data_IF_888981495724
#
_entry.id   IF_888981495724
#
_cell.length_a   1.000
_cell.length_b   1.000
_cell.length_c   1.000
_cell.angle_alpha   90.00
_cell.angle_beta   90.00
_cell.angle_gamma   90.00
#
_symmetry.space_group_name_H-M   'P 1'
#
loop_
_entity.id
_entity.type
_entity.pdbx_description
1 polymer ?
#
# COMPACT_ATOMS: atom_id res chain seq x y z
N UNK A 1 11.73 7.99 -23.48
CA UNK A 1 10.85 9.12 -22.34
C UNK A 1 11.11 9.66 -21.79
N UNK A 2 11.59 11.45 -21.69
CA UNK A 2 11.12 11.90 -20.51
C UNK A 2 10.84 12.58 -19.33
N UNK A 3 10.93 11.72 -18.24
CA UNK A 3 10.27 12.11 -16.82
C UNK A 3 8.82 11.72 -16.84
N UNK A 4 8.63 10.73 -16.31
CA UNK A 4 7.68 10.50 -15.21
C UNK A 4 7.63 11.24 -14.16
N UNK A 5 6.48 11.89 -13.61
CA UNK A 5 6.60 12.45 -12.20
C UNK A 5 7.70 11.67 -10.81
N UNK A 6 7.20 10.24 -11.29
CA UNK A 6 7.85 9.43 -10.09
C UNK A 6 9.20 8.96 -10.27
N UNK A 7 9.79 9.77 -11.34
CA UNK A 7 11.40 9.62 -11.80
C UNK A 7 12.18 10.98 -11.02
N UNK A 8 11.30 11.99 -10.83
CA UNK A 8 12.25 13.42 -10.08
C UNK A 8 12.54 12.56 -8.58
N UNK A 9 13.73 13.19 -8.48
CA UNK A 9 14.90 13.35 -7.45
C UNK A 9 13.99 13.82 -5.89
N UNK A 10 12.67 14.64 -6.69
CA UNK A 10 12.25 15.40 -5.57
C UNK A 10 10.75 14.78 -4.68
N UNK A 11 10.95 13.52 -5.35
CA UNK A 11 9.87 12.59 -4.91
C UNK A 11 10.23 11.33 -4.06
N UNK A 12 11.78 11.01 -4.45
CA UNK A 12 12.38 9.64 -3.67
C UNK A 12 11.99 10.09 -2.55
N UNK A 13 11.70 8.95 -1.87
CA UNK A 13 11.28 8.83 -0.47
C UNK A 13 10.43 9.67 0.30
N UNK A 14 9.09 10.17 -0.53
CA UNK A 14 8.09 10.76 -0.65
C UNK A 14 6.86 9.83 -0.59
N UNK A 15 5.60 9.91 -0.36
CA UNK A 15 4.49 8.76 0.00
C UNK A 15 3.56 9.73 -1.67
N UNK A 16 2.82 9.15 -2.40
CA UNK A 16 2.29 10.17 -3.06
C UNK A 16 0.81 8.68 -3.51
N UNK A 17 -0.39 9.87 -3.29
CA UNK A 17 -1.24 9.43 -3.31
C UNK A 17 -2.11 10.01 -4.37
N UNK A 18 -2.39 9.00 -5.51
CA UNK A 18 -2.71 9.22 -6.89
C UNK A 18 -4.19 8.12 -7.17
N UNK A 19 -5.11 8.69 -6.85
CA UNK A 19 -6.41 7.50 -7.27
C UNK A 19 -6.61 7.31 -8.95
N UNK A 20 -6.56 5.51 -8.75
CA UNK A 20 -6.60 4.74 -9.50
C UNK A 20 -5.06 4.94 -10.65
N UNK A 21 -3.49 4.94 -9.55
CA UNK A 21 -2.65 5.19 -10.21
C UNK A 21 -2.15 6.15 -11.67
N UNK A 22 -2.91 7.07 -12.02
CA UNK A 22 -3.00 7.48 -13.22
C UNK A 22 -3.51 9.33 -13.07
N UNK A 23 -3.70 9.62 -12.26
CA UNK A 23 -3.48 11.11 -11.32
C UNK A 23 -2.17 11.60 -12.50
N UNK A 24 -1.62 12.86 -13.20
CA UNK A 24 -3.28 13.86 -14.18
C UNK A 24 -3.75 13.27 -14.95
N UNK A 25 -3.37 12.07 -14.84
CA UNK A 25 -3.88 11.64 -16.94
C UNK A 25 -5.71 11.27 -17.11
N UNK A 26 -6.62 11.89 -16.34
CA UNK A 26 -8.07 11.77 -16.51
C UNK A 26 -8.57 13.06 -17.00
N UNK A 27 -8.83 12.63 -18.37
CA UNK A 27 -9.72 13.90 -19.07
C UNK A 27 -10.93 13.76 -19.15
N UNK A 28 -12.30 14.92 -19.32
CA UNK A 28 -13.09 14.52 -19.29
C UNK A 28 -14.31 13.74 -18.32
N UNK A 29 -13.66 12.65 -17.12
CA UNK A 29 -14.88 12.24 -16.39
C UNK A 29 -13.87 12.33 -15.24
N UNK A 30 -15.24 12.82 -13.58
CA UNK A 30 -14.31 12.36 -12.58
C UNK A 30 -13.83 11.35 -12.41
N UNK A 31 -12.57 11.19 -11.38
CA UNK A 31 -12.03 10.43 -10.91
C UNK A 31 -12.98 9.34 -9.97
N UNK A 32 -14.00 10.24 -8.98
CA UNK A 32 -15.15 9.41 -8.72
C UNK A 32 -15.83 8.69 -9.47
N UNK A 33 -15.87 9.00 -10.41
CA UNK A 33 -16.76 8.07 -10.99
C UNK A 33 -15.71 6.47 -12.11
N UNK A 34 -15.11 7.00 -11.89
CA UNK A 34 -14.01 6.08 -12.48
C UNK A 34 -13.93 4.90 -11.36
N UNK A 35 -13.78 5.08 -9.95
CA UNK A 35 -14.10 4.09 -8.49
C UNK A 35 -15.38 3.63 -8.66
N UNK A 36 -16.16 4.34 -8.97
CA UNK A 36 -17.54 3.75 -8.74
C UNK A 36 -17.84 2.76 -9.61
N UNK A 37 -17.56 3.08 -11.06
CA UNK A 37 -17.35 2.27 -12.10
C UNK A 37 -16.81 0.66 -11.81
N UNK A 38 -15.97 1.10 -11.19
CA UNK A 38 -14.49 -0.20 -10.71
C UNK A 38 -15.47 -1.12 -9.61
N UNK A 39 -16.01 -0.36 -8.61
CA UNK A 39 -16.64 -1.02 -7.79
C UNK A 39 -18.00 -1.37 -7.99
N UNK A 40 -18.81 -1.07 -9.06
CA UNK A 40 -20.03 -1.88 -9.61
C UNK A 40 -19.37 -3.05 -10.47
N UNK A 41 -18.58 -2.48 -11.09
CA UNK A 41 -18.15 -4.32 -11.86
C UNK A 41 -17.87 -5.20 -10.63
N UNK A 42 -16.69 -4.73 -9.52
CA UNK A 42 -16.50 -5.83 -8.47
C UNK A 42 -18.00 -6.33 -7.48
N UNK A 43 -19.07 -5.63 -7.87
CA UNK A 43 -19.98 -6.01 -7.09
C UNK A 43 -20.84 -6.93 -8.15
N UNK A 44 -20.97 -6.76 -9.27
CA UNK A 44 -21.69 -7.21 -9.84
C UNK A 44 -20.82 -9.04 -10.30
N UNK A 45 -19.69 -8.79 -10.26
CA UNK A 45 -19.30 -10.25 -10.16
C UNK A 45 -19.04 -10.82 -8.98
N UNK A 46 -19.02 -10.35 -7.97
CA UNK A 46 -19.72 -11.41 -6.25
C UNK A 46 -20.54 -11.62 -6.58
N UNK A 47 -22.20 -10.83 -6.89
CA UNK A 47 -23.29 -11.39 -7.16
C UNK A 47 -23.32 -12.25 -7.87
N UNK A 48 -22.75 -12.28 -8.95
CA UNK A 48 -22.75 -13.72 -9.89
C UNK A 48 -22.05 -15.09 -9.67
N UNK A 49 -21.36 -14.90 -8.21
CA UNK A 49 -20.39 -15.59 -7.48
C UNK A 49 -18.57 -15.99 -8.35
N UNK A 50 -18.24 -14.68 -8.98
CA UNK A 50 -17.02 -14.83 -9.93
C UNK A 50 -16.09 -14.72 -8.35
N UNK A 51 -15.09 -15.13 -8.36
CA UNK A 51 -13.69 -14.90 -7.73
C UNK A 51 -13.36 -14.45 -8.11
N UNK A 52 -12.70 -13.11 -7.85
CA UNK A 52 -11.96 -11.92 -7.84
C UNK A 52 -10.62 -11.98 -6.89
N UNK A 53 -9.70 -12.37 -7.03
CA UNK A 53 -8.17 -12.24 -6.52
C UNK A 53 -7.65 -10.75 -6.40
N UNK A 54 -7.90 -9.54 -5.15
CA UNK A 54 -6.77 -8.75 -5.49
C UNK A 54 -5.52 -8.28 -4.54
N UNK A 55 -4.47 -8.33 -5.39
CA UNK A 55 -2.92 -8.33 -4.42
C UNK A 55 -2.29 -7.12 -4.54
N UNK A 56 -2.21 -6.58 -3.03
CA UNK A 56 -1.27 -5.47 -2.76
C UNK A 56 0.10 -5.77 -2.68
N UNK A 57 1.21 -5.69 -3.78
CA UNK A 57 2.25 -5.56 -3.58
C UNK A 57 3.10 -4.34 -3.04
N UNK A 58 4.44 -3.99 -2.63
CA UNK A 58 5.22 -3.34 -1.90
C UNK A 58 6.12 -3.74 -3.11
N UNK A 59 6.33 -2.81 -3.70
CA UNK A 59 7.63 -3.35 -4.96
C UNK A 59 8.66 -2.23 -4.65
N UNK A 60 8.75 -1.21 -4.28
CA UNK A 60 9.45 -0.26 -3.77
C UNK A 60 9.78 0.20 -2.66
N UNK A 61 8.73 -0.19 -1.82
CA UNK A 61 8.77 0.02 -0.20
C UNK A 61 10.05 -0.55 0.46
N UNK A 62 10.42 0.18 1.73
CA UNK A 62 11.08 -0.72 2.41
C UNK A 62 10.57 -1.51 3.54
N UNK A 63 10.24 -3.14 4.04
CA UNK A 63 9.78 -3.65 4.91
C UNK A 63 10.42 -3.17 6.53
N UNK A 64 10.18 -2.56 7.65
CA UNK A 64 11.24 -2.67 8.82
C UNK A 64 11.97 -1.48 8.96
N UNK A 65 12.07 -0.33 7.69
CA UNK A 65 12.46 0.55 7.62
C UNK A 65 12.57 1.87 8.37
N UNK A 66 13.53 2.58 9.21
CA UNK A 66 13.38 2.96 10.03
C UNK A 66 12.14 4.74 9.80
N UNK A 67 11.85 4.97 10.56
CA UNK A 67 11.00 6.44 10.79
C UNK A 67 10.84 7.27 11.71
N UNK A 68 10.51 8.45 11.73
CA UNK A 68 10.03 9.14 12.95
C UNK A 68 8.86 9.86 13.08
N UNK A 69 8.05 10.12 13.69
CA UNK A 69 7.03 10.85 14.30
C UNK A 69 7.11 12.49 13.87
N UNK A 70 6.59 13.26 12.73
CA UNK A 70 6.15 14.38 12.55
C UNK A 70 4.87 14.62 12.46
N UNK A 71 4.87 16.10 12.89
CA UNK A 71 3.56 16.68 12.66
C UNK A 71 3.18 17.35 11.10
N UNK A 72 2.53 16.45 10.28
CA UNK A 72 1.75 17.05 9.50
C UNK A 72 0.46 17.43 9.08
N UNK A 73 0.38 18.78 8.67
CA UNK A 73 -1.27 19.46 8.53
C UNK A 73 -1.79 18.24 7.00
N UNK A 74 -3.12 18.23 7.32
CA UNK A 74 -4.20 17.65 6.40
C UNK A 74 -5.55 18.49 6.29
N UNK A 75 -5.26 19.35 5.59
CA UNK A 75 -6.30 20.49 5.72
C UNK A 75 -6.08 21.16 6.99
N UNK A 76 -7.74 21.29 7.27
CA UNK A 76 -7.11 22.07 8.80
C UNK A 76 -7.16 21.68 9.81
N UNK A 77 -6.88 20.26 9.96
CA UNK A 77 -5.90 19.23 10.88
C UNK A 77 -4.50 19.31 10.82
N UNK A 78 -4.11 19.08 12.14
CA UNK A 78 -3.15 18.67 12.74
C UNK A 78 -2.88 17.19 13.29
N UNK A 79 -1.88 16.22 12.24
CA UNK A 79 -1.93 15.00 12.69
C UNK A 79 -0.43 14.85 13.40
N UNK A 80 -0.18 13.75 14.00
CA UNK A 80 1.35 12.94 14.00
C UNK A 80 1.26 12.30 13.07
N UNK A 81 2.23 12.12 11.89
CA UNK A 81 2.30 10.83 10.57
C UNK A 81 3.56 10.60 10.57
N UNK A 82 3.92 8.67 10.51
CA UNK A 82 5.36 8.04 10.36
C UNK A 82 5.94 8.66 9.17
N UNK A 83 7.12 9.43 9.16
CA UNK A 83 7.98 10.00 7.86
C UNK A 83 8.84 8.82 7.72
N UNK A 84 9.24 8.09 6.92
CA UNK A 84 10.96 7.04 6.62
C UNK A 84 12.04 7.90 6.71
N UNK A 85 12.89 7.58 7.53
CA UNK A 85 13.96 8.08 8.23
C UNK A 85 14.92 7.72 6.66
N UNK A 86 15.58 8.98 6.02
CA UNK A 86 16.47 8.76 4.44
C UNK A 86 17.87 9.75 5.28
N UNK A 87 18.55 8.68 4.70
CA UNK A 87 20.07 9.03 4.66
C UNK A 87 20.60 9.49 3.16
N UNK A 88 21.46 10.42 2.79
CA UNK A 88 22.25 10.23 1.72
C UNK A 88 22.99 9.36 1.48
N UNK A 89 22.95 8.36 0.40
CA UNK A 89 24.11 7.97 -0.35
C UNK A 89 25.19 8.32 -0.63
N UNK A 90 26.60 7.80 -1.06
CA UNK A 90 27.95 8.26 -1.43
C UNK A 90 27.40 8.70 -2.88
N UNK A 91 26.26 8.74 -3.58
CA UNK A 91 25.79 9.94 -5.17
C UNK A 91 25.26 10.87 -4.79
N UNK A 92 24.68 11.25 -3.46
CA UNK A 92 23.92 12.36 -2.75
C UNK A 92 22.83 11.52 -3.32
N UNK A 93 22.01 10.49 -3.11
CA UNK A 93 21.10 10.25 -3.17
C UNK A 93 20.22 9.58 -2.07
N UNK A 94 18.94 10.17 -1.59
CA UNK A 94 18.60 9.89 -0.38
C UNK A 94 17.71 8.38 -0.53
N UNK A 95 18.08 7.44 0.76
CA UNK A 95 17.98 6.41 0.53
C UNK A 95 17.37 6.02 1.76
N UNK A 96 16.09 4.92 2.61
CA UNK A 96 15.66 4.76 3.62
C UNK A 96 16.60 3.97 4.60
N UNK A 97 16.83 4.26 5.80
CA UNK A 97 17.51 3.78 6.81
C UNK A 97 16.80 2.51 6.94
N UNK A 98 17.42 1.28 6.87
CA UNK A 98 17.54 -0.04 7.13
C UNK A 98 16.41 -0.68 6.35
N UNK A 99 15.71 -1.79 6.99
CA UNK A 99 14.26 -2.92 6.57
C UNK A 99 14.90 -3.92 5.20
N UNK A 100 13.98 -4.07 4.81
CA UNK A 100 14.16 -4.86 3.20
C UNK A 100 13.08 -5.20 2.42
N UNK A 101 13.08 -5.54 0.96
CA UNK A 101 12.53 -5.01 0.06
C UNK A 101 12.05 -7.17 -0.49
N UNK A 102 11.28 -6.86 -1.55
CA UNK A 102 11.37 -8.55 -2.16
C UNK A 102 12.49 -7.80 -2.96
N UNK A 103 12.72 -8.71 -3.93
CA UNK A 103 13.70 -9.12 -5.02
C UNK A 103 12.41 -8.53 -6.00
N UNK A 104 13.26 -8.81 -7.34
CA UNK A 104 11.72 -8.39 -8.69
C UNK A 104 11.60 -10.04 -8.63
N UNK A 105 12.53 -11.08 -8.51
CA UNK A 105 12.82 -12.72 -9.01
C UNK A 105 11.76 -12.96 -7.14
N UNK A 106 11.95 -12.58 -6.89
CA UNK A 106 10.48 -12.95 -5.49
C UNK A 106 9.05 -12.69 -5.16
N UNK A 107 8.90 -11.33 -6.32
CA UNK A 107 7.79 -10.59 -6.68
C UNK A 107 7.52 -11.70 -7.74
N UNK A 108 7.50 -11.83 -8.27
CA UNK A 108 7.63 -12.90 -9.99
C UNK A 108 7.09 -14.19 -9.31
N UNK A 109 7.93 -15.06 -8.51
CA UNK A 109 7.69 -16.44 -7.82
C UNK A 109 6.15 -16.21 -7.07
N UNK A 110 6.18 -14.75 -6.54
CA UNK A 110 5.08 -15.21 -5.31
C UNK A 110 3.69 -14.71 -6.77
N UNK A 111 3.95 -13.95 -7.48
CA UNK A 111 2.14 -14.34 -8.54
C UNK A 111 2.61 -15.68 -8.73
N UNK A 112 3.49 -16.36 -9.53
CA UNK A 112 3.29 -17.06 -10.58
C UNK A 112 3.01 -18.21 -9.51
N UNK A 113 3.33 -18.62 -8.04
CA UNK A 113 2.59 -19.22 -7.24
C UNK A 113 1.35 -18.54 -6.71
N UNK A 114 0.63 -17.53 -6.34
CA UNK A 114 -0.64 -17.32 -6.37
C UNK A 114 -1.26 -17.37 -7.27
N UNK A 115 -0.75 -17.68 -8.46
CA UNK A 115 -1.99 -17.93 -9.70
C UNK A 115 -2.48 -19.48 -10.07
N UNK A 116 -1.14 -20.38 -9.50
CA UNK A 116 -1.38 -21.57 -8.99
C UNK A 116 -2.17 -22.21 -7.92
N UNK A 117 -2.53 -21.17 -6.80
CA UNK A 117 -3.13 -21.47 -5.76
C UNK A 117 -2.20 -22.43 -4.81
N UNK A 118 -0.40 -21.69 -4.87
CA UNK A 118 0.16 -22.84 -4.56
C UNK A 118 0.79 -21.93 -2.96
N UNK A 119 0.62 -20.81 -2.45
CA UNK A 119 0.10 -19.63 -1.68
C UNK A 119 -0.56 -19.93 -0.41
N UNK A 120 0.18 -20.35 0.61
CA UNK A 120 -1.07 -20.31 1.66
C UNK A 120 -0.98 -19.14 2.62
N UNK A 121 -2.15 -18.79 2.51
CA UNK A 121 -2.93 -17.62 3.43
C UNK A 121 -3.29 -17.76 5.32
N UNK A 122 -2.72 -16.57 5.80
CA UNK A 122 -3.77 -16.32 7.02
C UNK A 122 -4.23 -15.11 7.31
N UNK A 123 -5.29 -14.68 8.03
CA UNK A 123 -5.62 -13.76 8.22
C UNK A 123 -5.33 -12.76 9.19
N UNK A 124 -5.18 -11.11 8.36
CA UNK A 124 -3.97 -10.20 8.99
C UNK A 124 -4.51 -10.30 10.33
N UNK A 125 -3.64 -9.76 11.24
CA UNK A 125 -4.21 -9.76 12.60
C UNK A 125 -4.25 -8.31 12.98
N UNK A 126 -4.61 -7.32 12.53
CA UNK A 126 -4.89 -6.28 12.49
C UNK A 126 -6.47 -5.88 11.59
N UNK A 127 -6.33 -6.26 10.29
CA UNK A 127 -7.29 -6.04 9.63
C UNK A 127 -8.61 -7.25 9.67
N UNK A 128 -7.96 -8.50 10.17
CA UNK A 128 -8.67 -10.32 9.90
C UNK A 128 -8.78 -10.03 8.99
N UNK A 129 -10.39 -10.61 8.79
CA UNK A 129 -10.76 -11.57 7.25
C UNK A 129 -10.61 -10.54 6.30
N UNK A 130 -10.75 -9.15 6.69
CA UNK A 130 -10.72 -8.65 5.29
C UNK A 130 -9.35 -8.39 4.32
N UNK A 131 -8.20 -8.75 5.03
CA UNK A 131 -6.89 -9.06 4.11
C UNK A 131 -6.46 -10.22 4.74
N UNK A 132 -5.85 -10.78 3.67
CA UNK A 132 -5.21 -12.28 3.63
C UNK A 132 -3.43 -11.91 3.77
N UNK A 133 -2.67 -12.38 4.39
CA UNK A 133 -1.24 -12.49 4.76
C UNK A 133 -0.61 -13.86 4.09
N UNK A 134 0.48 -13.91 2.92
CA UNK A 134 0.96 -15.10 2.64
C UNK A 134 1.91 -15.63 4.08
N UNK A 135 1.74 -16.98 4.14
CA UNK A 135 2.59 -17.89 5.67
C UNK A 135 3.57 -18.66 5.14
N UNK A 136 3.28 -19.09 3.74
CA UNK A 136 4.01 -20.03 3.38
C UNK A 136 3.85 -19.63 1.42
N UNK A 137 4.84 -19.40 0.80
CA UNK A 137 4.86 -19.34 -0.58
C UNK A 137 6.41 -20.84 -1.09
N UNK A 138 5.82 -21.92 -2.07
CA UNK A 138 6.85 -22.29 -2.45
C UNK A 138 7.95 -21.76 -3.08
N UNK A 139 9.19 -21.89 -2.73
CA UNK A 139 10.27 -21.40 -3.58
C UNK A 139 10.95 -20.27 -2.45
N UNK A 140 10.34 -19.93 -1.53
CA UNK A 140 10.67 -18.90 -0.62
C UNK A 140 10.62 -19.52 1.21
N UNK A 141 12.10 -19.17 1.65
CA UNK A 141 12.01 -19.93 2.60
C UNK A 141 11.03 -19.42 3.90
N UNK A 142 11.08 -19.81 5.46
CA UNK A 142 10.17 -19.62 5.96
C UNK A 142 11.04 -18.30 6.75
N UNK A 143 12.66 -18.11 6.99
CA UNK A 143 13.06 -17.22 7.32
C UNK A 143 12.94 -15.57 6.46
N UNK A 144 13.13 -16.08 5.11
CA UNK A 144 12.70 -14.68 4.07
C UNK A 144 11.15 -14.47 4.37
N UNK A 145 10.41 -15.17 4.18
CA UNK A 145 8.67 -14.80 4.61
C UNK A 145 8.67 -14.20 6.13
N UNK A 146 9.51 -14.51 6.79
CA UNK A 146 9.65 -13.52 8.12
C UNK A 146 10.14 -12.32 8.11
N UNK A 147 11.69 -12.21 7.41
CA UNK A 147 12.13 -10.97 7.00
C UNK A 147 10.80 -10.02 5.98
N UNK A 148 10.21 -10.84 5.07
CA UNK A 148 9.09 -9.78 4.31
C UNK A 148 7.59 -9.34 5.35
N UNK A 149 7.83 -9.86 6.05
CA UNK A 149 6.72 -9.67 7.40
C UNK A 149 6.92 -8.30 8.09
N UNK A 150 5.96 -6.79 7.44
CA UNK A 150 5.87 -5.89 8.13
C UNK A 150 6.39 -6.22 9.67
N UNK A 151 5.65 -6.77 10.76
CA UNK A 151 5.14 -7.17 11.80
C UNK A 151 6.26 -8.35 12.34
N UNK A 152 6.96 -8.40 11.82
CA UNK A 152 8.48 -9.38 12.49
C UNK A 152 9.35 -7.79 13.02
N UNK A 153 8.97 -6.78 12.45
CA UNK A 153 10.25 -5.53 12.95
C UNK A 153 9.19 -4.99 14.21
N UNK A 154 8.10 -4.48 14.63
CA UNK A 154 7.38 -3.85 15.81
C UNK A 154 6.11 -4.50 16.47
N UNK A 155 5.91 -3.78 16.95
CA UNK A 155 5.16 -4.36 18.25
C UNK A 155 3.68 -4.65 17.39
N UNK A 156 2.62 -5.63 17.81
CA UNK A 156 1.46 -5.38 17.54
C UNK A 156 0.68 -3.67 17.70
N UNK A 157 0.73 -3.08 18.85
CA UNK A 157 0.29 -1.83 19.17
C UNK A 157 0.96 -0.75 17.86
N UNK A 158 2.35 -1.09 17.84
CA UNK A 158 3.00 0.20 16.92
C UNK A 158 2.58 0.20 15.34
N UNK A 159 2.52 -1.15 14.95
CA UNK A 159 1.87 -1.18 13.91
C UNK A 159 0.52 -0.99 13.54
N UNK A 160 -0.46 -1.10 14.78
CA UNK A 160 -1.49 -0.16 14.35
C UNK A 160 -1.73 1.03 14.55
N UNK A 161 -0.85 1.92 15.20
CA UNK A 161 -0.58 2.77 15.28
C UNK A 161 0.08 3.83 13.69
N UNK A 162 0.72 2.93 12.97
CA UNK A 162 1.53 3.18 11.89
C UNK A 162 0.30 3.14 10.76
N UNK A 163 -0.59 2.07 10.85
CA UNK A 163 -1.76 1.86 10.07
C UNK A 163 -2.68 3.09 10.17
N UNK A 164 -3.29 3.51 11.44
CA UNK A 164 -4.34 4.28 11.43
C UNK A 164 -3.43 5.46 11.01
N UNK A 165 -2.10 6.02 10.74
CA UNK A 165 -1.58 7.01 10.49
C UNK A 165 -1.58 6.96 9.00
N UNK A 166 -1.54 5.69 8.58
CA UNK A 166 -1.63 5.45 6.98
C UNK A 166 -3.50 5.39 6.49
N UNK A 167 -4.28 4.89 7.49
CA UNK A 167 -5.72 4.93 6.84
C UNK A 167 -6.15 6.89 7.20
N UNK A 168 -5.33 6.87 8.19
CA UNK A 168 -6.03 8.88 8.05
C UNK A 168 -5.30 9.70 6.80
N UNK A 169 -4.49 9.41 6.45
CA UNK A 169 -3.56 9.96 4.82
C UNK A 169 -4.60 9.45 3.63
N UNK A 170 -4.46 8.26 3.69
CA UNK A 170 -5.27 7.71 2.39
C UNK A 170 -6.51 8.20 2.36
N UNK A 171 -7.14 7.76 3.31
CA UNK A 171 -8.75 8.31 3.70
C UNK A 171 -9.26 10.01 3.11
N UNK A 172 -8.41 10.92 3.89
CA UNK A 172 -7.77 12.63 3.57
C UNK A 172 -7.49 12.59 1.81
N UNK A 173 -6.32 12.37 1.34
CA UNK A 173 -6.52 12.12 -0.17
C UNK A 173 -7.37 11.54 -0.96
N UNK A 174 -8.16 10.30 -0.61
CA UNK A 174 -9.26 9.59 -1.71
C UNK A 174 -10.42 10.73 -1.23
N UNK A 175 -10.53 11.63 -0.85
CA UNK A 175 -11.63 12.45 0.00
C UNK A 175 -11.21 13.42 -1.19
N UNK A 176 -10.47 14.19 -1.16
CA UNK A 176 -10.06 15.22 -2.15
C UNK A 176 -9.60 14.76 -3.62
N UNK A 177 -9.92 13.78 -3.85
CA UNK A 177 -9.33 13.70 -4.87
C UNK A 177 -11.03 12.84 -5.65
N UNK A 178 -11.78 11.92 -4.90
CA UNK A 178 -12.89 11.96 -5.23
C UNK A 178 -14.31 12.17 -4.35
N UNK A 179 -14.41 13.72 -4.38
CA UNK A 179 -15.31 13.94 -3.55
C UNK A 179 -16.94 12.84 -3.76
N UNK A 180 -17.59 13.06 -3.08
CA UNK A 180 -18.64 12.18 -3.01
C UNK A 180 -18.58 10.62 -3.31
N UNK A 181 -18.18 9.97 -2.73
CA UNK A 181 -17.48 8.75 -2.49
C UNK A 181 -18.67 8.08 -1.31
N UNK A 182 -19.19 6.88 -1.41
CA UNK A 182 -19.78 6.36 -0.44
C UNK A 182 -19.00 5.77 0.67
N UNK A 183 -19.49 5.90 2.39
CA UNK A 183 -18.62 5.49 3.18
C UNK A 183 -18.16 4.62 3.29
N UNK A 184 -18.97 3.64 2.59
CA UNK A 184 -18.84 1.88 2.54
C UNK A 184 -17.44 1.46 1.59
N UNK A 185 -16.80 3.02 0.98
CA UNK A 185 -15.31 2.56 -0.15
C UNK A 185 -14.47 3.25 0.95
N UNK A 186 -14.88 4.68 1.59
CA UNK A 186 -14.06 5.52 2.11
C UNK A 186 -13.93 4.42 3.15
N UNK A 187 -14.51 3.96 4.00
CA UNK A 187 -14.29 3.14 5.29
C UNK A 187 -13.63 2.01 4.87
N UNK A 188 -13.88 1.30 3.69
CA UNK A 188 -13.31 -0.26 3.65
C UNK A 188 -11.49 -0.28 4.05
N UNK A 189 -10.66 0.56 4.43
CA UNK A 189 -9.67 0.59 5.30
C UNK A 189 -9.77 0.43 6.50
N UNK A 190 -10.94 0.55 7.04
CA UNK A 190 -11.00 0.68 8.41
C UNK A 190 -10.91 -1.08 9.31
N UNK A 191 -10.60 -0.71 10.16
CA UNK A 191 -10.28 -2.22 11.09
C UNK A 191 -10.66 -1.99 12.63
#
# INVERSE_FOLDING_TARGET
TVGHPAQSLSVVGKEIYETRYCLPFTMGVKSTMHVLRFYEILKKLREKGVLIEIYMLNTVGRIGAKYEWIEERLGERTFKMPVTKLELNSNGVPKPVGGTSPTIEETELFLLQAVRGAVEYDVHPIWGKKVLVPVKVEGLSRSRLKELNPLSYRTHREMEELIRAQVIKSKYFLKVQCPGLPEEILNSMDF
#
